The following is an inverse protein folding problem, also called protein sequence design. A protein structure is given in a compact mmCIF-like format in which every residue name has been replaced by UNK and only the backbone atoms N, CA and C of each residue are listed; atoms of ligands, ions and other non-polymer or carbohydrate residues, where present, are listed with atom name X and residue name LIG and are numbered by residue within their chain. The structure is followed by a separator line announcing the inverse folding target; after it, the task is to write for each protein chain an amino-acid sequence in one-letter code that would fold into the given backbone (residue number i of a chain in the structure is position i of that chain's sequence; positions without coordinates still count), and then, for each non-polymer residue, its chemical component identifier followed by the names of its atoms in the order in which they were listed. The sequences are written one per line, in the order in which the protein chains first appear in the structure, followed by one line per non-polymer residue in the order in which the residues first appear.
data_IF_458750238021
#
_entry.id   IF_458750238021
#
_cell.length_a   1.000
_cell.length_b   1.000
_cell.length_c   1.000
_cell.angle_alpha   90.00
_cell.angle_beta   90.00
_cell.angle_gamma   90.00
#
_symmetry.space_group_name_H-M   'P 1'
#
loop_
_entity.id
_entity.type
_entity.pdbx_description
1 polymer ?
#
# COMPACT_ATOMS: atom_id res chain seq x y z
N UNK A 1 39.82 17.01 37.08
CA UNK A 1 39.23 16.91 35.67
C UNK A 1 38.55 18.47 34.89
N UNK A 2 37.43 18.56 35.87
CA UNK A 2 36.67 19.88 35.09
C UNK A 2 37.33 21.08 34.37
N UNK A 3 38.70 21.45 35.69
CA UNK A 3 39.21 22.47 35.31
C UNK A 3 39.91 22.55 33.81
N UNK A 4 40.49 21.37 33.65
CA UNK A 4 41.63 21.32 32.27
C UNK A 4 40.75 21.33 31.22
N UNK A 5 39.19 21.09 31.11
CA UNK A 5 38.53 20.87 29.81
C UNK A 5 38.13 22.71 29.43
N UNK A 6 37.74 23.24 30.88
CA UNK A 6 37.39 24.96 30.61
C UNK A 6 38.72 25.70 30.08
N UNK A 7 39.40 25.53 30.16
CA UNK A 7 40.72 26.30 30.19
C UNK A 7 40.89 25.89 28.45
N UNK A 8 40.75 24.65 27.94
CA UNK A 8 40.58 24.51 26.61
C UNK A 8 39.66 24.59 25.32
N UNK A 9 38.46 24.42 26.34
CA UNK A 9 37.70 25.25 25.95
C UNK A 9 37.49 27.44 25.45
N UNK A 10 37.84 27.40 26.10
CA UNK A 10 38.34 29.24 26.55
C UNK A 10 39.36 29.66 25.19
N UNK A 11 40.46 28.80 25.09
CA UNK A 11 41.66 28.86 24.57
C UNK A 11 40.99 28.66 22.98
N UNK A 12 40.20 27.93 23.06
CA UNK A 12 39.55 27.53 20.96
C UNK A 12 38.53 28.55 20.67
N UNK A 13 37.81 29.20 21.60
CA UNK A 13 36.83 30.33 21.55
C UNK A 13 37.76 31.44 20.90
N UNK A 14 38.93 31.55 21.83
CA UNK A 14 39.68 33.12 21.83
C UNK A 14 39.97 32.79 20.29
N UNK A 15 40.58 31.28 19.88
CA UNK A 15 41.03 31.32 18.19
C UNK A 15 40.12 31.54 17.29
N UNK A 16 38.91 31.08 16.91
CA UNK A 16 37.58 31.52 16.57
C UNK A 16 37.09 33.08 16.93
N UNK A 17 38.00 33.99 17.39
CA UNK A 17 37.46 35.25 17.36
C UNK A 17 38.27 36.49 16.30
N UNK A 18 38.19 36.66 15.18
CA UNK A 18 38.51 36.74 13.73
C UNK A 18 38.56 38.25 13.94
N UNK A 19 37.98 38.90 14.60
CA UNK A 19 37.92 40.10 14.94
C UNK A 19 38.84 41.05 15.85
N UNK A 20 40.08 42.17 15.82
CA UNK A 20 40.67 42.46 16.57
C UNK A 20 39.87 43.11 18.18
N UNK A 21 40.24 42.81 19.41
CA UNK A 21 39.44 43.51 20.42
C UNK A 21 39.85 45.01 20.73
N UNK A 22 38.64 45.96 20.44
CA UNK A 22 38.78 47.08 20.86
C UNK A 22 39.40 47.98 22.25
N UNK A 23 40.05 48.85 22.18
CA UNK A 23 40.30 49.13 24.11
C UNK A 23 39.67 49.25 25.00
N UNK A 24 39.47 49.48 25.92
CA UNK A 24 38.76 49.11 27.20
C UNK A 24 38.30 50.33 27.61
N UNK A 25 38.59 51.38 27.08
CA UNK A 25 38.48 52.88 27.39
C UNK A 25 37.08 53.74 26.40
N UNK A 26 37.19 52.81 25.19
CA UNK A 26 35.99 53.05 24.44
C UNK A 26 34.80 51.67 24.61
N UNK A 27 34.48 50.94 25.44
CA UNK A 27 33.41 49.67 25.79
C UNK A 27 32.86 50.50 27.27
N UNK A 28 31.78 50.87 27.25
CA UNK A 28 31.09 51.04 28.23
C UNK A 28 30.09 49.75 28.33
N UNK A 29 30.72 49.05 29.19
CA UNK A 29 30.19 47.51 29.73
C UNK A 29 29.09 48.21 30.60
N UNK A 30 27.44 48.08 30.04
CA UNK A 30 26.65 48.22 31.21
C UNK A 30 25.67 46.76 31.28
N UNK A 31 25.38 46.65 32.72
CA UNK A 31 24.98 45.40 33.21
C UNK A 31 23.52 45.22 32.52
N UNK A 32 22.60 46.80 32.26
CA UNK A 32 21.43 46.77 31.56
C UNK A 32 21.46 45.53 30.27
N UNK A 33 22.82 46.46 29.35
CA UNK A 33 22.74 46.05 28.07
C UNK A 33 23.33 44.18 27.70
N UNK A 34 23.58 43.66 28.62
CA UNK A 34 24.08 42.78 28.76
C UNK A 34 23.17 41.63 28.97
N UNK A 35 21.95 42.30 30.00
CA UNK A 35 20.87 41.59 30.34
C UNK A 35 19.76 41.31 29.22
N UNK A 36 19.73 42.96 28.56
CA UNK A 36 18.85 42.72 27.31
C UNK A 36 19.21 41.80 26.28
N UNK A 37 20.43 41.61 25.73
CA UNK A 37 21.48 41.11 25.02
C UNK A 37 20.38 39.09 25.21
N UNK A 38 20.81 38.88 26.47
CA UNK A 38 20.75 38.29 26.80
C UNK A 38 18.83 37.34 26.65
N UNK A 39 17.66 38.10 27.00
CA UNK A 39 16.62 38.05 26.91
C UNK A 39 16.61 37.71 25.06
N UNK A 40 17.00 38.56 24.60
CA UNK A 40 16.95 38.84 23.05
C UNK A 40 17.16 37.51 21.93
N UNK A 41 18.60 37.02 22.84
CA UNK A 41 19.14 35.36 22.27
C UNK A 41 17.94 34.69 22.70
N UNK A 42 17.69 34.73 24.31
CA UNK A 42 16.69 33.57 24.78
C UNK A 42 15.33 33.47 23.70
N UNK A 43 14.94 34.56 23.41
CA UNK A 43 13.28 34.43 22.56
C UNK A 43 13.88 33.86 21.21
N UNK A 44 15.31 35.00 20.39
CA UNK A 44 15.17 34.29 18.98
C UNK A 44 15.75 32.59 19.45
N UNK A 45 16.15 32.34 20.23
CA UNK A 45 16.45 30.57 20.17
C UNK A 45 15.03 29.81 20.13
N UNK A 46 13.87 30.65 21.09
CA UNK A 46 12.82 29.85 21.61
C UNK A 46 11.65 30.09 20.37
N UNK A 47 11.83 30.71 19.31
CA UNK A 47 11.23 31.29 18.07
C UNK A 47 11.81 30.31 17.21
N UNK A 48 13.51 29.87 17.18
CA UNK A 48 14.06 29.31 16.32
C UNK A 48 13.80 27.57 16.53
N UNK A 49 13.56 27.04 17.85
CA UNK A 49 12.68 26.52 18.22
C UNK A 49 11.60 25.42 17.94
N UNK A 50 10.65 26.46 17.62
CA UNK A 50 9.44 26.20 18.07
C UNK A 50 9.36 26.66 16.10
N UNK A 51 10.18 27.72 15.34
CA UNK A 51 10.14 27.15 13.86
C UNK A 51 10.61 25.82 13.64
N UNK A 52 11.39 25.39 14.05
CA UNK A 52 11.87 23.61 13.70
C UNK A 52 10.94 22.66 13.64
N UNK A 53 10.49 23.01 14.81
CA UNK A 53 9.08 22.16 14.90
C UNK A 53 8.10 22.02 14.00
N UNK A 54 7.89 23.40 13.93
CA UNK A 54 6.68 23.47 12.21
C UNK A 54 7.59 23.41 11.25
N UNK A 55 8.34 23.52 10.57
CA UNK A 55 9.36 23.12 9.52
C UNK A 55 9.25 21.69 9.28
N UNK A 56 9.92 20.63 10.54
CA UNK A 56 9.65 19.28 10.41
C UNK A 56 8.59 18.35 10.62
N UNK A 57 7.16 19.30 10.47
CA UNK A 57 6.20 19.37 10.42
C UNK A 57 5.58 18.76 8.64
N UNK A 58 5.34 17.28 8.31
CA UNK A 58 4.82 17.47 6.50
C UNK A 58 3.96 17.73 6.17
N UNK A 59 3.17 18.43 5.22
CA UNK A 59 2.09 19.05 4.58
C UNK A 59 1.74 18.32 3.81
N UNK A 60 0.63 17.25 2.78
CA UNK A 60 0.11 17.24 2.01
C UNK A 60 -0.55 18.15 0.62
N UNK A 61 0.57 18.68 -0.53
CA UNK A 61 -0.37 19.70 -0.95
C UNK A 61 -0.53 19.10 -2.83
N UNK A 62 -2.18 19.15 -2.58
CA UNK A 62 -2.25 18.54 -3.70
C UNK A 62 -1.97 19.31 -4.84
N UNK A 63 -2.01 19.11 -5.95
CA UNK A 63 -1.81 20.32 -7.39
C UNK A 63 -2.59 19.43 -8.03
N UNK A 64 -3.21 20.21 -9.24
CA UNK A 64 -3.28 20.16 -10.37
C UNK A 64 -2.75 19.88 -11.40
N UNK A 65 -2.31 19.00 -12.43
CA UNK A 65 -1.36 19.44 -13.39
C UNK A 65 -2.65 18.81 -14.91
N UNK A 66 -2.29 19.13 -15.83
CA UNK A 66 -2.47 18.51 -17.26
C UNK A 66 -1.73 17.48 -17.30
N UNK A 67 -2.57 16.23 -17.79
CA UNK A 67 -1.60 15.15 -18.32
C UNK A 67 -1.80 15.16 -20.01
N UNK A 68 -0.22 15.16 -20.19
CA UNK A 68 0.09 14.88 -21.51
C UNK A 68 0.19 13.96 -22.17
N UNK A 69 0.74 13.17 -21.63
CA UNK A 69 0.69 11.35 -21.71
C UNK A 69 -0.24 10.43 -21.84
N UNK A 70 -0.62 10.90 -23.28
CA UNK A 70 -1.74 9.75 -23.43
C UNK A 70 -1.23 8.56 -23.90
N UNK A 71 0.26 8.77 -24.85
CA UNK A 71 0.46 7.27 -25.43
C UNK A 71 0.89 5.98 -24.55
N UNK A 72 1.49 6.59 -23.00
CA UNK A 72 1.50 5.45 -22.21
C UNK A 72 0.82 4.35 -21.85
N UNK A 73 0.92 3.61 -21.37
CA UNK A 73 0.17 2.04 -21.07
C UNK A 73 0.07 2.22 -19.67
N UNK A 74 -1.77 2.33 -18.91
CA UNK A 74 -1.60 2.54 -17.58
C UNK A 74 -1.44 0.48 -17.10
N UNK A 75 -0.87 0.57 -15.64
CA UNK A 75 -0.99 -0.23 -15.15
C UNK A 75 -2.23 -0.46 -14.16
N UNK A 76 -2.84 -2.19 -14.37
CA UNK A 76 -3.31 -1.84 -13.29
C UNK A 76 -2.98 -3.39 -12.48
N UNK A 77 -2.98 -3.46 -11.00
CA UNK A 77 -2.73 -4.73 -10.35
C UNK A 77 -3.92 -4.77 -9.57
N UNK A 78 -4.32 -6.33 -10.01
CA UNK A 78 -5.98 -6.74 -9.44
C UNK A 78 -5.39 -7.93 -8.59
N UNK A 79 -6.33 -8.20 -7.31
CA UNK A 79 -6.30 -8.73 -6.24
C UNK A 79 -7.42 -9.02 -6.03
N UNK A 80 -8.12 -10.20 -6.95
CA UNK A 80 -9.63 -10.67 -6.40
C UNK A 80 -9.52 -12.01 -6.20
N UNK A 81 -10.50 -12.43 -5.35
CA UNK A 81 -10.91 -13.81 -5.23
C UNK A 81 -12.63 -13.85 -5.60
N UNK A 82 -12.66 -14.40 -6.75
CA UNK A 82 -13.74 -15.26 -6.96
C UNK A 82 -14.49 -16.52 -6.19
N UNK A 83 -15.51 -17.28 -5.73
CA UNK A 83 -16.14 -18.25 -5.30
C UNK A 83 -16.89 -19.38 -6.40
N UNK A 84 -15.17 -19.03 -7.23
CA UNK A 84 -15.56 -20.38 -7.77
C UNK A 84 -14.43 -20.87 -8.07
N UNK A 85 -14.35 -22.27 -9.20
CA UNK A 85 -13.09 -22.98 -9.78
C UNK A 85 -12.23 -22.17 -10.40
N UNK A 86 -10.73 -22.12 -10.48
CA UNK A 86 -10.30 -21.70 -11.18
C UNK A 86 -10.38 -21.78 -12.93
N UNK A 87 -10.94 -22.90 -12.94
CA UNK A 87 -10.82 -23.52 -14.33
C UNK A 87 -12.31 -23.30 -15.54
N UNK A 88 -12.92 -22.07 -14.30
CA UNK A 88 -14.59 -21.97 -14.93
C UNK A 88 -14.33 -20.64 -14.74
N UNK A 89 -13.23 -19.63 -14.52
CA UNK A 89 -13.35 -18.14 -14.43
C UNK A 89 -12.08 -17.53 -14.86
N UNK A 90 -12.54 -16.43 -16.14
CA UNK A 90 -11.86 -15.93 -16.74
C UNK A 90 -12.01 -14.09 -16.33
N UNK A 91 -10.94 -13.84 -16.64
CA UNK A 91 -10.98 -12.01 -16.76
C UNK A 91 -10.48 -11.39 -18.00
N UNK A 92 -11.30 -10.60 -18.33
CA UNK A 92 -11.19 -9.83 -19.86
C UNK A 92 -11.41 -8.84 -19.56
N UNK A 93 -10.21 -7.59 -19.97
CA UNK A 93 -10.25 -6.31 -19.96
C UNK A 93 -10.79 -6.18 -21.88
N UNK A 94 -11.72 -5.17 -21.90
CA UNK A 94 -11.96 -4.06 -23.39
C UNK A 94 -11.97 -2.95 -23.25
N UNK A 95 -11.31 -2.26 -23.84
CA UNK A 95 -11.17 -1.10 -24.36
C UNK A 95 -12.25 -0.64 -24.99
N UNK A 96 -12.43 1.25 -24.86
CA UNK A 96 -13.37 1.53 -26.07
C UNK A 96 -13.63 1.08 -27.46
N UNK A 97 -12.36 0.78 -27.75
CA UNK A 97 -12.19 -0.37 -29.60
C UNK A 97 -12.49 -1.45 -29.37
N UNK A 98 -12.75 -2.53 -28.30
CA UNK A 98 -13.30 -3.59 -28.07
C UNK A 98 -12.03 -4.30 -28.13
N UNK A 99 -10.34 -4.19 -28.17
CA UNK A 99 -9.61 -4.88 -28.33
C UNK A 99 -9.40 -5.70 -27.47
N UNK A 100 -9.23 -6.91 -27.78
CA UNK A 100 -8.86 -7.55 -26.32
C UNK A 100 -7.20 -7.63 -26.00
N UNK A 101 -6.87 -6.86 -24.55
CA UNK A 101 -5.61 -7.34 -24.12
C UNK A 101 -5.77 -8.52 -23.47
N UNK A 102 -4.74 -9.06 -23.98
CA UNK A 102 -4.64 -10.43 -23.70
C UNK A 102 -4.12 -10.76 -22.06
N UNK A 103 -4.53 -11.41 -21.23
CA UNK A 103 -4.21 -11.19 -19.54
C UNK A 103 -3.05 -11.86 -19.30
N UNK A 104 -2.12 -12.17 -19.79
CA UNK A 104 -0.95 -12.64 -19.95
C UNK A 104 -0.39 -12.59 -18.42
N UNK A 105 -0.66 -10.85 -18.17
CA UNK A 105 -0.10 -11.07 -16.88
C UNK A 105 -0.87 -11.65 -15.72
N UNK A 106 -2.00 -12.19 -15.84
CA UNK A 106 -2.92 -12.45 -15.03
C UNK A 106 -2.63 -14.05 -14.33
N UNK A 107 -2.70 -14.40 -12.90
CA UNK A 107 -2.57 -15.83 -12.71
C UNK A 107 -3.91 -16.31 -11.65
N UNK A 108 -4.10 -17.90 -11.74
CA UNK A 108 -5.27 -18.26 -10.93
C UNK A 108 -4.90 -18.97 -10.67
N UNK A 109 -5.27 -18.77 -9.02
CA UNK A 109 -4.75 -20.07 -8.13
C UNK A 109 -6.16 -20.49 -7.31
N UNK A 110 -5.90 -21.70 -7.10
CA UNK A 110 -7.07 -21.99 -5.94
C UNK A 110 -6.95 -22.33 -4.41
N UNK A 111 -8.02 -21.31 -4.29
CA UNK A 111 -7.87 -20.98 -2.46
C UNK A 111 -9.81 -21.50 -2.26
N UNK A 112 -9.39 -21.34 -0.95
CA UNK A 112 -10.44 -21.08 0.17
C UNK A 112 -11.17 -20.01 0.08
N UNK A 113 -12.99 -19.68 -0.42
CA UNK A 113 -13.16 -18.53 -0.24
C UNK A 113 -13.11 -17.78 1.10
N UNK A 114 -13.83 -18.95 2.17
CA UNK A 114 -13.66 -18.06 3.50
C UNK A 114 -12.47 -18.01 3.93
N UNK A 115 -12.76 -16.57 4.86
CA UNK A 115 -10.97 -15.82 5.74
C UNK A 115 -11.44 -16.64 6.97
N UNK A 116 -9.99 -16.54 7.26
CA UNK A 116 -9.58 -16.90 8.67
C UNK A 116 -10.17 -15.66 9.75
N UNK A 117 -10.43 -16.38 10.89
CA UNK A 117 -10.89 -14.87 11.79
C UNK A 117 -10.08 -14.21 11.78
N UNK A 118 -8.89 -14.07 12.15
CA UNK A 118 -7.67 -12.78 11.92
C UNK A 118 -8.09 -12.02 10.59
N UNK A 119 -8.00 -12.72 9.52
CA UNK A 119 -8.47 -11.59 8.35
C UNK A 119 -9.63 -11.29 8.42
N UNK A 120 -10.61 -12.30 8.63
CA UNK A 120 -12.06 -11.49 8.63
C UNK A 120 -12.37 -9.84 9.41
N UNK A 121 -11.14 -10.08 10.62
CA UNK A 121 -10.69 -9.01 11.55
C UNK A 121 -10.73 -7.26 10.30
N UNK A 122 -9.66 -7.81 10.14
CA UNK A 122 -8.75 -6.90 9.33
C UNK A 122 -9.42 -6.69 8.35
N UNK A 123 -10.32 -7.18 7.73
CA UNK A 123 -11.08 -6.84 6.29
C UNK A 123 -12.12 -5.63 6.51
N UNK A 124 -12.61 -5.96 7.98
CA UNK A 124 -13.90 -5.37 8.65
C UNK A 124 -12.72 -4.10 9.08
N UNK A 125 -11.55 -3.99 9.62
CA UNK A 125 -11.37 -2.85 9.70
C UNK A 125 -11.09 -2.02 8.68
N UNK A 126 -10.45 -2.49 7.45
CA UNK A 126 -10.30 -1.91 6.45
C UNK A 126 -11.17 -1.33 6.03
N UNK A 127 -12.67 -1.77 5.91
CA UNK A 127 -13.90 -1.30 5.11
C UNK A 127 -14.81 0.00 6.53
N UNK A 128 -14.51 -0.39 7.58
CA UNK A 128 -14.49 0.75 8.18
C UNK A 128 -13.79 2.21 8.14
N UNK A 129 -12.41 2.05 7.88
CA UNK A 129 -11.43 2.96 7.22
C UNK A 129 -11.86 3.53 5.82
N UNK A 130 -12.52 2.58 5.53
CA UNK A 130 -12.53 2.73 3.66
C UNK A 130 -13.91 4.23 3.84
N UNK A 131 -14.95 3.38 4.55
CA UNK A 131 -16.49 4.00 4.33
C UNK A 131 -15.95 5.26 5.21
N UNK A 132 -15.28 5.56 6.18
CA UNK A 132 -14.62 6.86 6.49
C UNK A 132 -14.30 7.73 5.93
N UNK A 133 -12.92 6.97 5.45
CA UNK A 133 -12.01 7.75 3.89
C UNK A 133 -13.32 8.18 2.81
N UNK A 134 -14.39 8.07 2.44
CA UNK A 134 -14.81 8.36 1.54
C UNK A 134 -16.18 9.81 1.81
N UNK A 135 -16.36 9.69 3.38
CA UNK A 135 -16.75 10.84 3.75
C UNK A 135 -15.71 12.11 4.17
N UNK A 136 -14.62 11.75 4.52
CA UNK A 136 -13.64 12.93 4.98
C UNK A 136 -12.44 12.36 4.30
N UNK A 137 -12.11 13.07 3.28
CA UNK A 137 -10.67 12.95 2.82
C UNK A 137 -9.92 13.56 3.09
N UNK A 138 -9.93 14.27 4.17
CA UNK A 138 -8.76 15.03 4.76
C UNK A 138 -8.12 13.75 5.67
N UNK A 139 -8.72 12.86 5.93
CA UNK A 139 -8.19 11.42 6.83
C UNK A 139 -6.98 10.90 5.88
N UNK A 140 -6.89 10.55 4.63
CA UNK A 140 -6.46 10.04 3.72
C UNK A 140 -4.70 10.71 4.62
N UNK A 141 -4.81 11.90 4.37
CA UNK A 141 -3.52 12.22 5.00
C UNK A 141 -3.16 12.04 6.98
N UNK A 142 -3.69 11.60 7.65
CA UNK A 142 -3.51 11.19 9.07
C UNK A 142 -3.30 9.95 8.97
N UNK A 143 -3.74 8.89 7.47
CA UNK A 143 -3.52 7.43 7.62
C UNK A 143 -2.40 7.36 7.05
N UNK A 144 -1.92 8.12 5.85
CA UNK A 144 -0.23 8.27 5.77
C UNK A 144 0.82 8.69 6.46
N UNK A 145 0.74 9.56 7.41
CA UNK A 145 1.15 9.48 8.30
C UNK A 145 1.42 8.67 9.20
N UNK A 146 0.37 8.14 9.56
CA UNK A 146 0.51 6.99 10.68
C UNK A 146 1.26 5.47 10.02
N UNK A 147 0.85 5.30 8.90
CA UNK A 147 1.25 4.31 7.76
C UNK A 147 3.06 4.94 7.75
N UNK A 148 3.72 5.39 7.70
CA UNK A 148 4.90 6.41 7.69
C UNK A 148 5.54 5.75 9.04
N UNK A 149 4.62 5.82 10.01
CA UNK A 149 5.16 5.52 11.44
C UNK A 149 5.60 4.18 11.83
N UNK A 150 5.00 2.81 10.66
CA UNK A 150 4.62 1.20 11.19
C UNK A 150 3.91 0.85 11.05
N UNK A 151 2.82 1.65 11.12
CA UNK A 151 1.72 1.14 10.88
C UNK A 151 1.01 -0.48 9.69
N UNK A 152 0.79 -1.27 10.12
CA UNK A 152 0.13 -2.46 8.84
C UNK A 152 -0.74 -1.84 8.11
N UNK A 153 -0.04 -1.85 6.55
CA UNK A 153 -1.58 -1.61 6.10
C UNK A 153 -1.78 -2.38 4.76
N UNK A 154 -1.00 -3.53 5.03
CA UNK A 154 -1.00 -4.89 4.14
C UNK A 154 -2.20 -6.00 4.86
N UNK A 155 -2.99 -6.63 4.12
CA UNK A 155 -3.17 -7.57 4.26
C UNK A 155 -2.17 -8.56 5.09
N UNK A 156 -2.54 -9.27 6.15
CA UNK A 156 -1.71 -10.11 6.63
C UNK A 156 -2.02 -11.25 5.49
N UNK A 157 -0.64 -11.83 5.26
CA UNK A 157 -0.72 -12.90 4.09
C UNK A 157 -1.43 -13.99 4.27
N UNK A 158 -1.97 -14.52 3.82
CA UNK A 158 -2.59 -15.56 3.53
C UNK A 158 -2.06 -16.63 3.83
N UNK A 159 -2.47 -17.18 4.60
CA UNK A 159 -2.04 -18.73 5.28
C UNK A 159 -1.90 -19.95 4.27
N UNK A 160 -1.39 -19.92 3.64
CA UNK A 160 -1.60 -20.41 2.30
C UNK A 160 -0.59 -21.99 2.56
N UNK A 161 -0.90 -22.65 3.53
CA UNK A 161 0.13 -23.84 3.20
C UNK A 161 -0.36 -24.60 2.29
N UNK A 162 -0.25 -24.53 0.93
CA UNK A 162 0.55 -25.23 -0.28
C UNK A 162 1.61 -26.54 0.16
N UNK A 163 1.17 -27.50 0.83
CA UNK A 163 2.53 -28.08 1.54
C UNK A 163 2.91 -29.08 0.15
N UNK A 164 2.94 -28.45 -1.03
CA UNK A 164 3.73 -28.21 -2.31
C UNK A 164 5.47 -28.02 -2.57
N UNK A 165 5.61 -26.62 -1.76
CA UNK A 165 7.16 -26.51 -1.53
C UNK A 165 7.63 -26.58 -0.81
N UNK A 166 7.43 -27.26 0.35
CA UNK A 166 8.05 -27.97 1.66
C UNK A 166 8.89 -29.27 1.03
N UNK A 167 8.75 -30.56 0.23
CA UNK A 167 9.69 -31.09 -0.52
C UNK A 167 11.01 -30.71 -0.91
N UNK A 168 11.05 -29.47 -1.91
CA UNK A 168 12.15 -29.02 -2.47
C UNK A 168 13.09 -28.52 -1.56
N UNK A 169 12.92 -27.79 0.01
CA UNK A 169 13.47 -27.25 0.65
C UNK A 169 14.37 -28.51 1.57
N UNK A 170 13.69 -29.36 1.71
CA UNK A 170 14.44 -30.88 2.45
C UNK A 170 15.89 -30.89 1.65
N UNK A 171 16.17 -31.11 0.56
CA UNK A 171 17.15 -31.72 0.06
C UNK A 171 18.42 -30.97 -0.06
N UNK A 172 18.24 -29.88 -0.20
CA UNK A 172 19.96 -28.84 -0.17
C UNK A 172 20.48 -28.32 1.03
N UNK A 173 20.31 -28.01 2.08
CA UNK A 173 20.56 -27.49 3.03
C UNK A 173 20.22 -28.53 4.44
N UNK A 174 21.52 -29.06 4.87
CA UNK A 174 21.58 -29.64 6.49
C UNK A 174 21.69 -28.49 7.24
N UNK A 175 20.75 -28.18 8.17
CA UNK A 175 21.01 -27.13 9.30
C UNK A 175 21.76 -25.67 9.10
N UNK A 176 20.40 -25.36 10.52
CA UNK A 176 20.05 -23.51 10.28
C UNK A 176 19.38 -23.34 8.82
N UNK A 177 17.77 -23.52 9.56
CA UNK A 177 16.69 -22.32 9.98
C UNK A 177 15.69 -22.66 10.56
N UNK A 178 14.85 -22.12 11.39
CA UNK A 178 13.86 -22.39 12.19
C UNK A 178 12.23 -23.43 11.73
N UNK A 179 12.08 -24.54 12.03
CA UNK A 179 11.25 -24.97 11.40
C UNK A 179 10.00 -24.25 11.28
N UNK A 180 9.57 -23.52 10.44
CA UNK A 180 8.51 -23.26 9.70
C UNK A 180 7.31 -24.04 10.23
N UNK A 181 6.38 -24.32 10.99
CA UNK A 181 5.89 -25.47 10.89
C UNK A 181 4.31 -25.23 10.20
N UNK A 182 4.75 -25.83 8.91
CA UNK A 182 3.74 -26.15 8.45
C UNK A 182 2.23 -26.75 9.07
N UNK A 183 1.38 -25.75 9.67
CA UNK A 183 -0.05 -26.21 9.96
C UNK A 183 -0.60 -27.16 8.94
N UNK A 184 -0.15 -28.63 9.21
CA UNK A 184 -1.24 -29.38 8.64
C UNK A 184 -2.75 -29.29 9.15
N UNK A 185 -3.34 -27.95 8.63
CA UNK A 185 -5.00 -28.10 8.89
C UNK A 185 -5.80 -29.41 8.88
N UNK A 186 -6.12 -30.01 10.19
CA UNK A 186 -7.12 -30.87 10.16
C UNK A 186 -8.35 -30.16 9.21
N UNK A 187 -8.87 -31.05 8.37
CA UNK A 187 -10.15 -30.56 7.88
C UNK A 187 -9.25 -29.89 6.15
N UNK A 188 -8.86 -30.55 5.74
CA UNK A 188 -8.76 -29.91 3.97
C UNK A 188 -9.74 -29.36 3.51
N UNK A 189 -10.65 -28.40 3.81
CA UNK A 189 -11.48 -27.93 3.09
C UNK A 189 -11.63 -27.70 1.32
N UNK A 190 -12.98 -28.23 0.72
CA UNK A 190 -12.33 -28.18 -0.74
C UNK A 190 -12.44 -27.00 -1.34
N UNK A 191 -10.81 -26.27 -2.11
CA UNK A 191 -10.88 -25.36 -2.87
C UNK A 191 -11.54 -25.02 -3.54
N UNK A 192 -12.52 -24.19 -2.98
CA UNK A 192 -14.15 -23.66 -4.03
C UNK A 192 -13.80 -22.16 -4.38
N UNK A 193 -12.99 -21.69 -4.13
CA UNK A 193 -12.58 -20.28 -4.95
C UNK A 193 -11.51 -20.24 -5.92
N UNK A 194 -11.64 -19.48 -6.85
CA UNK A 194 -10.34 -18.84 -7.47
C UNK A 194 -9.50 -17.41 -7.38
N UNK A 195 -8.33 -17.53 -6.80
CA UNK A 195 -7.41 -16.10 -6.86
C UNK A 195 -6.94 -15.90 -8.01
N UNK A 196 -7.37 -14.86 -8.55
CA UNK A 196 -6.91 -14.43 -9.93
C UNK A 196 -6.13 -13.21 -9.05
N UNK A 197 -4.84 -12.96 -9.18
CA UNK A 197 -4.10 -12.12 -9.08
C UNK A 197 -2.88 -11.52 -10.32
N UNK A 198 -2.16 -10.08 -9.96
CA UNK A 198 -1.33 -9.82 -11.53
C UNK A 198 -1.50 -8.44 -11.71
N UNK A 199 -0.55 -8.20 -12.60
CA UNK A 199 -0.64 -7.05 -13.18
C UNK A 199 -1.39 -7.31 -14.59
N UNK A 200 -1.40 -6.41 -14.93
CA UNK A 200 -1.77 -5.99 -16.85
C UNK A 200 -1.85 -4.19 -16.90
N UNK A 201 -1.00 -4.04 -18.18
CA UNK A 201 -0.89 -2.96 -19.11
C UNK A 201 -2.19 -2.79 -19.94
N UNK A 202 -2.78 -1.44 -19.71
CA UNK A 202 -4.06 -1.31 -20.57
C UNK A 202 -3.26 -0.06 -20.73
N UNK A 203 -4.50 0.20 -22.44
CA UNK A 203 -4.55 1.89 -23.01
C UNK A 203 -5.07 3.00 -22.12
N UNK A 204 -4.61 3.81 -21.65
CA UNK A 204 -5.08 4.69 -21.04
C UNK A 204 -6.51 5.59 -21.35
N UNK A 205 -7.77 4.71 -21.88
CA UNK A 205 -8.57 5.00 -21.99
C UNK A 205 -10.04 4.34 -21.71
N UNK A 206 -10.93 4.28 -21.69
CA UNK A 206 -12.73 3.99 -20.99
C UNK A 206 -12.07 2.73 -21.24
N UNK A 207 -12.89 1.08 -20.71
CA UNK A 207 -12.71 0.33 -20.90
C UNK A 207 -13.56 -0.28 -19.81
N UNK A 208 -13.49 -1.51 -19.62
CA UNK A 208 -14.46 -2.44 -18.48
C UNK A 208 -13.03 -3.79 -18.06
N UNK A 209 -13.59 -3.86 -16.95
CA UNK A 209 -12.73 -5.47 -16.66
C UNK A 209 -13.99 -6.02 -16.12
N UNK A 210 -13.74 -7.16 -16.84
CA UNK A 210 -15.02 -8.35 -16.44
C UNK A 210 -14.16 -9.92 -16.29
N UNK A 211 -14.74 -9.68 -14.97
CA UNK A 211 -14.73 -11.12 -14.56
C UNK A 211 -15.87 -12.50 -14.44
N UNK A 212 -16.02 -13.15 -15.72
CA UNK A 212 -16.92 -14.19 -16.35
C UNK A 212 -16.65 -15.65 -16.20
N UNK A 213 -17.40 -16.53 -16.76
CA UNK A 213 -17.54 -17.70 -16.54
C UNK A 213 -16.58 -17.87 -17.73
N UNK A 214 -15.53 -19.07 -17.60
CA UNK A 214 -14.82 -19.62 -18.88
C UNK A 214 -13.85 -18.42 -18.85
N UNK A 215 -12.87 -19.10 -19.76
CA UNK A 215 -11.47 -18.70 -20.11
C UNK A 215 -12.28 -18.18 -21.41
N UNK A 216 -11.51 -16.47 -21.65
CA UNK A 216 -12.24 -15.56 -23.15
C UNK A 216 -11.38 -16.26 -24.56
N UNK A 217 -11.94 -16.64 -24.86
CA UNK A 217 -11.06 -17.18 -26.52
C UNK A 217 -11.54 -15.79 -27.87
N UNK A 218 -10.85 -15.25 -28.10
CA UNK A 218 -10.34 -14.51 -29.42
C UNK A 218 -10.77 -15.48 -30.64
N UNK A 219 -12.53 -14.78 -30.74
CA UNK A 219 -12.98 -14.71 -32.42
C UNK A 219 -12.82 -13.37 -33.16
N UNK A 220 -12.87 -14.12 -34.25
CA UNK A 220 -12.91 -12.59 -35.07
C UNK A 220 -14.25 -11.79 -35.32
N UNK A 221 -14.97 -12.31 -34.69
CA UNK A 221 -16.44 -11.57 -35.17
C UNK A 221 -16.94 -10.99 -33.65
N UNK A 222 -16.03 -11.23 -32.99
CA UNK A 222 -16.61 -10.59 -31.57
C UNK A 222 -15.99 -11.57 -29.88
N UNK A 223 -16.20 -11.66 -28.67
CA UNK A 223 -15.66 -12.20 -27.97
C UNK A 223 -16.92 -12.86 -27.10
N UNK A 224 -16.51 -14.07 -26.91
CA UNK A 224 -17.23 -15.30 -26.56
C UNK A 224 -16.06 -16.07 -25.62
N UNK A 225 -16.87 -16.03 -24.44
CA UNK A 225 -16.92 -17.11 -23.51
C UNK A 225 -17.39 -18.41 -23.33
N UNK A 226 -16.48 -19.44 -23.53
CA UNK A 226 -16.84 -20.95 -23.01
C UNK A 226 -17.42 -21.43 -21.95
N UNK A 227 -18.37 -21.28 -21.46
CA UNK A 227 -18.99 -21.45 -20.67
C UNK A 227 -19.90 -23.04 -21.04
N UNK A 228 -19.69 -23.64 -22.53
CA UNK A 228 -20.79 -24.66 -23.27
C UNK A 228 -20.36 -26.02 -22.18
N UNK A 229 -19.64 -26.37 -20.95
CA UNK A 229 -19.20 -26.98 -20.27
C UNK A 229 -19.56 -27.37 -19.14
N UNK A 230 -19.84 -25.91 -18.60
CA UNK A 230 -20.38 -25.91 -17.13
C UNK A 230 -21.35 -25.40 -16.80
N UNK A 231 -22.13 -26.53 -15.95
CA UNK A 231 -23.96 -26.59 -15.59
C UNK A 231 -24.26 -25.07 -14.93
N UNK A 232 -24.88 -24.34 -15.24
CA UNK A 232 -25.58 -23.24 -14.38
C UNK A 232 -25.66 -23.00 -13.02
N UNK A 233 -26.00 -24.13 -12.71
CA UNK A 233 -25.87 -24.86 -11.37
C UNK A 233 -24.67 -24.64 -10.47
N UNK A 234 -23.63 -24.37 -10.95
CA UNK A 234 -22.25 -24.26 -10.21
C UNK A 234 -21.46 -22.63 -10.45
N UNK A 235 -22.38 -22.11 -10.83
CA UNK A 235 -22.24 -20.12 -10.71
C UNK A 235 -22.57 -19.76 -9.80
N UNK A 236 -21.29 -19.13 -9.33
CA UNK A 236 -21.34 -18.17 -7.79
C UNK A 236 -20.41 -16.89 -8.11
N UNK A 237 -20.76 -16.10 -8.27
CA UNK A 237 -20.03 -14.76 -8.59
C UNK A 237 -20.05 -14.07 -6.92
N UNK A 238 -20.12 -14.92 -6.17
CA UNK A 238 -19.61 -14.44 -5.34
C UNK A 238 -17.88 -14.06 -5.21
N UNK A 239 -17.57 -12.42 -4.55
CA UNK A 239 -16.34 -11.89 -5.02
C UNK A 239 -16.03 -11.06 -3.64
N UNK A 240 -14.77 -11.15 -3.58
CA UNK A 240 -14.11 -10.38 -2.70
C UNK A 240 -12.72 -9.55 -3.26
N UNK A 241 -13.20 -8.23 -3.17
CA UNK A 241 -11.38 -7.62 -3.82
C UNK A 241 -10.74 -7.51 -2.92
N UNK A 242 -9.45 -7.96 -2.90
CA UNK A 242 -8.56 -7.82 -1.54
C UNK A 242 -7.34 -6.54 -2.05
N UNK A 243 -7.68 -6.11 -3.59
CA UNK A 243 -6.68 -4.72 -3.87
C UNK A 243 -6.82 -5.03 -5.34
N UNK A 244 -7.23 -3.72 -5.56
CA UNK A 244 -7.33 -3.21 -6.99
C UNK A 244 -7.36 -1.87 -7.23
N UNK A 245 -5.39 -1.43 -8.04
CA UNK A 245 -5.36 -0.47 -8.23
C UNK A 245 -4.60 0.06 -9.65
N UNK A 246 -4.71 1.37 -9.51
CA UNK A 246 -3.94 1.89 -11.17
C UNK A 246 -2.32 2.96 -10.93
N UNK A 247 -1.62 2.11 -11.49
CA UNK A 247 -0.68 2.98 -11.70
C UNK A 247 0.43 1.81 -10.95
N UNK A 248 1.48 2.62 -10.59
CA UNK A 248 2.56 1.85 -9.25
C UNK A 248 1.84 1.85 -7.86
N UNK A 249 3.13 1.02 -7.31
CA UNK A 249 1.81 1.13 -5.62
C UNK A 249 2.15 1.69 -5.07
N UNK A 250 1.88 2.51 -4.87
CA UNK A 250 2.43 3.52 -3.58
C UNK A 250 1.98 2.99 -2.19
N UNK A 251 2.50 3.50 -0.75
CA UNK A 251 2.43 3.08 0.26
C UNK A 251 1.44 3.22 0.90
N UNK A 252 0.78 3.48 1.56
CA UNK A 252 -0.29 3.91 2.52
C UNK A 252 -1.18 4.47 2.07
N UNK A 253 -1.52 4.13 0.05
CA UNK A 253 -3.24 4.63 -0.10
C UNK A 253 -3.35 3.40 0.39
N UNK A 254 -4.94 3.18 0.09
CA UNK A 254 -5.74 2.74 0.82
C UNK A 254 -7.02 2.97 -0.57
N UNK A 255 -7.01 2.13 -1.33
CA UNK A 255 -8.16 1.72 -2.20
C UNK A 255 -9.58 1.99 -2.33
N UNK A 256 -10.76 2.68 -3.17
CA UNK A 256 -11.84 2.29 -2.57
C UNK A 256 -12.44 1.22 -2.57
N UNK A 257 -11.95 0.46 -3.26
CA UNK A 257 -12.48 -1.03 -3.25
C UNK A 257 -11.66 -1.97 -2.81
N UNK A 258 -10.83 -1.96 -2.18
CA UNK A 258 -9.71 -3.06 -1.54
C UNK A 258 -10.80 -3.80 -0.39
N UNK A 259 -10.87 -4.80 0.35
CA UNK A 259 -11.41 -5.74 0.53
C UNK A 259 -13.04 -5.71 0.50
N UNK A 260 -13.58 -5.01 -0.12
CA UNK A 260 -14.92 -5.28 -0.74
C UNK A 260 -15.52 -6.77 -0.61
N UNK A 261 -16.64 -6.95 -0.18
CA UNK A 261 -17.07 -8.30 -0.48
C UNK A 261 -18.55 -8.20 -1.19
N UNK A 262 -19.00 -8.85 -2.28
CA UNK A 262 -20.02 -9.46 -2.88
C UNK A 262 -20.74 -10.66 -2.86
N UNK A 263 -21.81 -11.01 -2.13
CA UNK A 263 -22.48 -12.50 -2.16
C UNK A 263 -23.18 -12.30 -2.62
N UNK A 264 -23.27 -13.36 -3.70
CA UNK A 264 -24.79 -13.93 -4.38
C UNK A 264 -25.60 -14.69 -3.84
N UNK A 265 -27.04 -14.25 -3.85
CA UNK A 265 -27.77 -15.47 -3.28
C UNK A 265 -28.11 -15.98 -4.36
N UNK A 266 -28.17 -15.51 -5.90
CA UNK A 266 -28.60 -16.68 -6.95
C UNK A 266 -27.51 -16.69 -7.72
N UNK A 267 -27.58 -17.77 -8.52
CA UNK A 267 -26.90 -18.42 -9.55
C UNK A 267 -26.63 -17.77 -10.48
N UNK A 268 -27.83 -16.67 -10.98
CA UNK A 268 -27.42 -16.04 -12.24
C UNK A 268 -27.39 -14.04 -11.81
N UNK A 269 -27.40 -14.20 -10.48
CA UNK A 269 -27.08 -12.73 -10.43
C UNK A 269 -25.36 -12.25 -10.67
N UNK A 270 -25.60 -11.31 -11.18
CA UNK A 270 -23.84 -10.51 -11.64
C UNK A 270 -24.04 -9.07 -11.38
N UNK A 271 -22.99 -8.68 -11.06
CA UNK A 271 -22.44 -7.17 -10.34
C UNK A 271 -21.53 -6.26 -11.36
#
# INVERSE_FOLDING_TARGET
MRRLSQRKALTLVRELDAFPKVSESHVETSASGGTVSLIAFGAMALLAFFEFFVYRDTWMKYEYEVDNDYSSKLRINIDITAAMKCQHVGADILDLAETMITSNGLQYEPVIFDLNPQQRMWQRMLLLIQNRLREEHALQEVLYKSVLKGGPTALPPRSVTSCKQALFCFILYANIVQPVRCVADKQLKPLNACWVHGHVYVNKVAGNLHVTVGKPIHHPQGHAHIAAFVSHDTYNFSHRIDHLSFGEEIPGIINPLDGTEKITYNHNQMF
#
